data_IF_151014002757
#
_entry.id   IF_151014002757
#
_cell.length_a   1.000
_cell.length_b   1.000
_cell.length_c   1.000
_cell.angle_alpha   90.00
_cell.angle_beta   90.00
_cell.angle_gamma   90.00
#
_symmetry.space_group_name_H-M   'P 1'
#
loop_
_entity.id
_entity.type
_entity.pdbx_description
1 polymer ?
#
# COMPACT_ATOMS: atom_id res chain seq x y z
N UNK A 1 -9.67 -2.97 -4.15
CA UNK A 1 -8.42 -2.98 -3.71
C UNK A 1 -7.46 -4.23 -3.49
N UNK A 2 -6.25 -4.26 -4.50
CA UNK A 2 -5.76 -5.78 -4.72
C UNK A 2 -4.54 -5.33 -3.76
N UNK A 3 -3.60 -6.00 -3.41
CA UNK A 3 -1.96 -6.34 -2.61
C UNK A 3 -1.45 -7.15 -3.09
N UNK A 4 -0.11 -6.49 -4.37
CA UNK A 4 0.75 -7.47 -4.56
C UNK A 4 1.84 -7.47 -3.33
N UNK A 5 2.17 -9.24 -3.87
CA UNK A 5 3.33 -9.20 -2.19
C UNK A 5 4.47 -9.54 -3.21
N UNK A 6 5.88 -9.56 -2.76
CA UNK A 6 6.96 -8.96 -3.22
C UNK A 6 8.04 -9.66 -2.05
N UNK A 7 8.87 -10.21 -2.39
CA UNK A 7 10.33 -10.70 -1.61
C UNK A 7 9.54 -11.89 -0.17
N UNK A 8 10.67 -11.24 1.13
CA UNK A 8 10.12 -12.54 2.37
C UNK A 8 9.18 -12.18 2.94
N UNK A 9 8.45 -12.87 3.43
CA UNK A 9 7.36 -12.27 4.65
C UNK A 9 8.42 -12.52 6.10
N UNK A 10 9.60 -13.22 6.30
CA UNK A 10 10.25 -12.72 7.30
C UNK A 10 11.33 -11.25 7.62
N UNK A 11 11.53 -10.93 5.90
CA UNK A 11 11.43 -9.37 6.02
C UNK A 11 10.87 -8.36 6.55
N UNK A 12 11.57 -6.90 6.83
CA UNK A 12 10.70 -5.67 7.06
C UNK A 12 9.70 -5.83 6.01
N UNK A 13 8.43 -5.42 6.55
CA UNK A 13 7.31 -4.79 5.29
C UNK A 13 7.47 -3.43 5.26
N UNK A 14 7.26 -3.55 3.85
CA UNK A 14 7.05 -1.95 2.88
C UNK A 14 6.31 -2.19 2.06
N UNK A 15 5.21 -0.41 2.30
CA UNK A 15 4.49 -0.42 1.63
C UNK A 15 4.26 0.51 0.82
N UNK A 16 3.82 0.16 -0.53
CA UNK A 16 3.89 1.56 -1.13
C UNK A 16 2.16 1.50 -2.12
N UNK A 17 2.16 2.61 -2.31
CA UNK A 17 0.74 3.29 -2.58
C UNK A 17 0.87 4.41 -4.16
N UNK A 18 0.04 3.23 -4.83
CA UNK A 18 0.73 4.71 -6.22
C UNK A 18 -0.28 5.63 -6.56
N UNK A 19 0.08 6.67 -7.61
CA UNK A 19 -0.50 7.83 -7.60
C UNK A 19 -1.71 7.68 -8.11
N UNK A 20 -2.69 9.03 -8.10
CA UNK A 20 -3.73 8.88 -9.56
C UNK A 20 -3.32 8.57 -11.03
N UNK A 21 -4.31 7.39 -11.00
CA UNK A 21 -4.17 7.04 -12.53
C UNK A 21 -3.49 5.78 -13.07
N UNK A 22 -2.59 5.48 -11.31
CA UNK A 22 -1.16 4.47 -11.69
C UNK A 22 -1.11 3.18 -11.16
N UNK A 23 -0.86 2.62 -12.14
CA UNK A 23 -1.08 0.77 -11.35
C UNK A 23 0.83 1.04 -10.39
N UNK A 24 0.25 0.22 -9.56
CA UNK A 24 1.51 -0.38 -9.32
C UNK A 24 2.43 -0.88 -9.94
N UNK A 25 2.54 -0.91 -11.02
CA UNK A 25 3.59 -1.29 -12.25
C UNK A 25 4.61 -1.08 -12.24
N UNK A 26 4.47 0.79 -11.32
CA UNK A 26 5.21 1.84 -11.46
C UNK A 26 6.63 1.75 -10.88
N UNK A 27 6.43 0.88 -9.46
CA UNK A 27 7.31 0.70 -8.85
C UNK A 27 7.84 -0.49 -9.00
N UNK A 28 7.56 -1.71 -10.14
CA UNK A 28 8.23 -2.52 -10.21
C UNK A 28 9.87 -2.57 -10.49
N UNK A 29 10.41 -1.93 -11.21
CA UNK A 29 11.91 -1.93 -11.30
C UNK A 29 12.57 -1.27 -9.78
N UNK A 30 11.72 -0.36 -8.92
CA UNK A 30 12.06 -0.53 -7.68
C UNK A 30 11.95 -1.58 -6.77
N UNK A 31 10.68 -2.94 -7.11
CA UNK A 31 10.93 -3.40 -6.21
C UNK A 31 11.34 -4.70 -6.14
N UNK A 32 12.43 -4.90 -7.74
CA UNK A 32 13.11 -5.57 -8.35
C UNK A 32 14.22 -5.44 -7.42
N UNK A 33 14.71 -4.29 -6.60
CA UNK A 33 16.19 -3.81 -5.90
C UNK A 33 15.55 -4.35 -4.36
N UNK A 34 14.55 -4.05 -4.27
CA UNK A 34 14.00 -3.82 -2.39
C UNK A 34 13.15 -5.34 -2.07
N UNK A 35 12.99 -5.94 -2.98
CA UNK A 35 12.53 -7.54 -2.91
C UNK A 35 13.46 -8.34 -1.99
N UNK A 36 14.57 -8.23 -2.47
CA UNK A 36 15.75 -8.86 -1.52
C UNK A 36 15.50 -8.54 0.12
N UNK A 37 15.31 -7.57 0.73
CA UNK A 37 15.60 -7.25 1.36
C UNK A 37 14.28 -6.35 2.38
N UNK A 38 13.25 -6.47 1.63
CA UNK A 38 12.20 -6.30 2.18
C UNK A 38 11.11 -7.01 1.85
N UNK A 39 10.06 -7.32 2.59
CA UNK A 39 8.11 -8.07 2.48
C UNK A 39 7.72 -6.66 1.62
N UNK A 40 8.01 -6.80 0.02
CA UNK A 40 6.64 -5.23 -0.22
C UNK A 40 5.57 -6.01 -0.39
N UNK A 41 5.10 -5.27 -0.10
CA UNK A 41 3.64 -4.71 -0.59
C UNK A 41 2.91 -3.47 -1.55
N UNK A 42 2.66 -3.95 -2.77
CA UNK A 42 2.74 -2.85 -3.68
C UNK A 42 0.81 -2.85 -3.74
N UNK A 43 0.24 -2.24 -3.45
CA UNK A 43 -0.93 -1.59 -3.59
C UNK A 43 -2.08 -1.62 -4.78
N UNK A 44 -2.76 -1.64 -5.42
CA UNK A 44 -3.54 -1.67 -6.53
C UNK A 44 -5.01 -0.37 -6.11
N UNK A 45 -4.95 0.24 -5.81
CA UNK A 45 -5.92 1.35 -5.84
C UNK A 45 -7.19 1.63 -7.09
N UNK A 46 -8.31 1.44 -5.80
CA UNK A 46 -9.69 0.71 -6.90
C UNK A 46 -9.90 2.41 -7.95
N UNK A 47 -10.44 1.58 -8.92
CA UNK A 47 -10.85 2.67 -9.78
C UNK A 47 -9.68 3.07 -10.98
N UNK A 48 -8.49 2.82 -10.43
CA UNK A 48 -7.08 3.24 -11.83
C UNK A 48 -6.58 2.12 -12.29
N UNK A 49 -7.13 0.73 -12.47
CA UNK A 49 -6.37 -0.48 -12.66
C UNK A 49 -7.26 -0.59 -14.08
N UNK A 50 -6.34 -0.68 -15.19
CA UNK A 50 -7.16 -1.26 -16.23
C UNK A 50 -7.30 -2.85 -16.22
N UNK A 51 -8.21 -3.30 -16.69
CA UNK A 51 -9.02 -4.38 -16.65
C UNK A 51 -9.75 -4.72 -15.03
N UNK A 52 -10.27 -4.02 -14.07
CA UNK A 52 -10.38 -4.53 -12.76
C UNK A 52 -11.80 -3.19 -12.99
N UNK A 53 -12.98 -3.97 -12.28
CA UNK A 53 -14.31 -3.46 -12.01
C UNK A 53 -14.27 -2.77 -10.73
N UNK A 54 -13.48 -2.63 -10.40
CA UNK A 54 -13.74 -1.64 -8.98
C UNK A 54 -13.55 -0.01 -9.23
N UNK A 55 -14.72 0.55 -8.39
CA UNK A 55 -14.51 2.03 -8.20
C UNK A 55 -13.78 2.84 -7.06
N UNK A 56 -13.08 3.69 -7.37
CA UNK A 56 -13.14 4.41 -6.38
C UNK A 56 -13.77 5.46 -5.43
N UNK A 57 -14.04 5.68 -4.44
CA UNK A 57 -15.29 6.12 -3.84
C UNK A 57 -14.47 7.57 -2.94
N UNK A 58 -13.43 7.16 -2.35
CA UNK A 58 -12.80 8.42 -1.65
C UNK A 58 -11.62 7.98 -0.92
N UNK A 59 -10.73 8.71 -0.52
CA UNK A 59 -9.39 8.46 0.04
C UNK A 59 -9.60 8.30 1.20
N UNK A 60 -10.95 8.32 2.05
CA UNK A 60 -11.00 7.59 3.46
C UNK A 60 -11.49 6.08 3.77
N UNK A 61 -11.96 5.97 2.13
CA UNK A 61 -12.68 4.37 1.90
C UNK A 61 -11.12 3.50 1.92
N UNK A 62 -10.15 4.14 0.87
CA UNK A 62 -9.25 3.36 0.69
C UNK A 62 -8.45 3.43 1.32
N UNK A 63 -8.15 4.53 2.64
CA UNK A 63 -7.06 4.40 3.95
C UNK A 63 -8.17 3.33 4.80
N UNK A 64 -9.53 3.18 4.78
CA UNK A 64 -10.04 2.19 5.06
C UNK A 64 -9.75 0.84 4.77
N UNK A 65 -9.54 0.53 3.84
CA UNK A 65 -9.05 -1.05 3.31
C UNK A 65 -7.57 -0.86 3.47
N UNK A 66 -6.97 0.14 3.32
CA UNK A 66 -5.52 -0.09 3.76
C UNK A 66 -5.19 -0.86 5.16
N UNK A 67 -6.01 -0.21 5.75
CA UNK A 67 -5.78 -0.51 7.36
C UNK A 67 -6.23 -2.08 7.90
N UNK A 68 -7.02 -2.25 6.97
CA UNK A 68 -7.77 -3.70 7.39
C UNK A 68 -6.83 -4.90 6.92
N UNK A 69 -6.08 -4.32 6.00
CA UNK A 69 -5.06 -5.26 5.22
C UNK A 69 -4.01 -5.45 6.40
N UNK A 70 -4.00 -4.28 6.97
CA UNK A 70 -2.45 -3.83 8.16
C UNK A 70 -2.72 -4.85 9.12
N UNK A 71 -3.94 -4.41 9.39
CA UNK A 71 -4.65 -5.30 11.03
C UNK A 71 -4.69 -7.17 10.38
N UNK A 72 -5.54 -7.66 9.41
CA UNK A 72 -5.63 -8.69 9.13
C UNK A 72 -4.63 -9.66 8.84
N UNK A 73 -3.62 -9.13 7.36
CA UNK A 73 -2.17 -10.04 7.06
C UNK A 73 -0.92 -9.47 7.32
N UNK A 74 -0.87 -8.34 8.78
CA UNK A 74 0.83 -8.06 8.99
C UNK A 74 0.31 -7.60 10.45
N UNK A 75 -0.74 -7.92 11.16
CA UNK A 75 -0.87 -7.88 12.45
C UNK A 75 -0.71 -6.61 12.93
N UNK A 76 -1.06 -5.43 12.56
CA UNK A 76 -1.55 -4.06 12.89
C UNK A 76 -0.30 -3.28 12.93
N UNK A 77 1.01 -4.07 12.38
CA UNK A 77 2.57 -3.09 12.63
C UNK A 77 2.77 -3.54 10.78
N UNK A 78 3.53 -1.81 10.44
CA UNK A 78 4.24 -2.16 9.02
C UNK A 78 5.42 -1.31 9.32
N UNK A 79 6.45 -1.62 9.05
CA UNK A 79 7.81 -1.24 9.22
C UNK A 79 8.18 0.31 8.65
N UNK A 80 7.76 0.17 6.81
CA UNK A 80 7.87 1.29 6.09
C UNK A 80 6.55 1.68 5.35
N UNK A 81 6.16 2.98 5.07
CA UNK A 81 5.11 3.08 3.91
C UNK A 81 5.28 4.36 3.74
N UNK A 82 5.29 4.64 2.01
CA UNK A 82 5.28 5.41 1.04
C UNK A 82 4.12 5.83 0.31
N UNK A 83 3.76 6.58 -0.18
CA UNK A 83 2.53 7.37 -0.96
C UNK A 83 2.97 8.08 -2.06
N UNK A 84 2.69 8.08 -3.32
CA UNK A 84 2.89 8.93 -4.09
C UNK A 84 1.56 9.69 -4.85
N UNK A 85 1.90 10.91 -4.40
CA UNK A 85 0.81 11.76 -5.15
C UNK A 85 -0.47 11.40 -4.34
N UNK A 86 -1.83 11.04 -4.88
CA UNK A 86 -3.06 10.13 -4.49
C UNK A 86 -2.72 8.85 -3.26
N UNK A 87 -1.45 8.32 -3.66
CA UNK A 87 -1.19 7.38 -2.15
C UNK A 87 -0.61 7.80 -1.22
N UNK A 88 0.00 9.67 -1.48
CA UNK A 88 0.31 10.17 0.05
C UNK A 88 -0.92 10.37 0.67
N UNK A 89 -1.81 11.12 -0.18
CA UNK A 89 -3.25 11.23 0.69
C UNK A 89 -3.56 10.60 1.20
N UNK A 90 -3.73 8.95 0.52
CA UNK A 90 -3.86 7.95 1.37
C UNK A 90 -3.30 7.64 2.68
N UNK A 91 -2.22 7.60 2.73
CA UNK A 91 -1.23 7.09 3.66
C UNK A 91 -1.31 8.26 4.67
N UNK A 92 -1.70 9.66 4.19
CA UNK A 92 -1.81 10.87 4.88
C UNK A 92 -2.90 10.19 6.28
N UNK A 93 -3.59 9.84 5.41
CA UNK A 93 -5.39 9.17 6.06
C UNK A 93 -5.11 7.89 7.25
N UNK A 94 -4.47 7.02 6.47
CA UNK A 94 -4.01 6.17 7.47
C UNK A 94 -3.11 6.64 9.11
N UNK A 95 -2.50 7.35 8.65
CA UNK A 95 -2.06 8.12 9.68
C UNK A 95 -2.79 8.70 10.81
N UNK A 96 -3.90 9.72 10.15
CA UNK A 96 -4.52 10.45 10.98
C UNK A 96 -5.48 9.01 11.74
N UNK A 97 -6.54 8.20 11.39
CA UNK A 97 -6.91 7.33 11.93
C UNK A 97 -6.29 6.62 13.08
N UNK A 98 -4.92 6.70 12.83
CA UNK A 98 -3.97 6.31 13.88
C UNK A 98 -4.72 4.22 14.68
N UNK A 99 -4.92 3.55 13.96
CA UNK A 99 -5.48 2.52 13.97
C UNK A 99 -4.66 1.33 14.02
N UNK A 100 -3.26 1.52 13.28
CA UNK A 100 -2.30 0.78 12.73
C UNK A 100 -0.60 1.85 13.26
N UNK A 101 0.16 0.75 13.29
CA UNK A 101 1.31 1.13 13.96
C UNK A 101 1.96 0.88 12.36
N UNK A 102 3.11 2.18 12.14
CA UNK A 102 3.86 2.56 10.81
C UNK A 102 4.79 3.18 11.62
N UNK A 103 5.77 2.40 11.44
CA UNK A 103 7.70 3.00 11.77
C UNK A 103 8.23 4.26 11.22
N UNK A 104 7.76 4.24 9.74
CA UNK A 104 8.16 4.96 9.40
C UNK A 104 7.53 5.06 7.59
N UNK A 105 6.73 6.61 7.88
CA UNK A 105 6.20 6.74 6.13
C UNK A 105 6.84 8.42 5.96
#
# INVERSE_FOLDING_TARGET
MDFKTFGNIGSPTLLLIPGLGVSYEIFMPLIGLLEERFHVIAVQVDGFTLGQNTEFTSVDDQAQQVCKYIKEDLGGHLDIAYGLSLGGKILSQILERNEVAIEHA
#
